data_IF_583896075172
#
_entry.id   IF_583896075172
#
_cell.length_a   1.000
_cell.length_b   1.000
_cell.length_c   1.000
_cell.angle_alpha   90.00
_cell.angle_beta   90.00
_cell.angle_gamma   90.00
#
_symmetry.space_group_name_H-M   'P 1'
#
loop_
_entity.id
_entity.type
_entity.pdbx_description
1 polymer ?
#
# COMPACT_ATOMS: atom_id res chain seq x y z
N UNK A 1 -4.33 5.08 12.65
CA UNK A 1 -3.61 4.78 11.25
C UNK A 1 -2.12 4.61 12.21
N UNK A 2 -1.77 3.14 11.74
CA UNK A 2 -0.30 3.21 12.46
C UNK A 2 0.79 2.90 11.47
N UNK A 3 0.79 4.50 10.94
CA UNK A 3 2.02 4.31 9.64
C UNK A 3 3.44 4.39 10.42
N UNK A 4 4.24 3.27 10.52
CA UNK A 4 5.59 3.38 10.91
C UNK A 4 6.11 4.78 10.34
N UNK A 5 6.34 5.19 12.31
CA UNK A 5 7.65 6.76 12.27
C UNK A 5 8.58 6.42 11.84
N UNK A 6 9.83 5.69 10.51
CA UNK A 6 11.01 5.82 10.60
C UNK A 6 11.80 7.04 11.11
N UNK A 7 11.42 8.33 11.28
CA UNK A 7 12.41 9.23 12.36
C UNK A 7 12.50 8.85 13.25
N UNK A 8 11.50 8.31 14.31
CA UNK A 8 11.37 7.79 15.38
C UNK A 8 12.37 6.51 15.65
N UNK A 9 12.51 5.65 14.54
CA UNK A 9 12.95 4.34 14.37
C UNK A 9 14.52 4.63 14.55
N UNK A 10 14.83 6.18 13.76
CA UNK A 10 16.62 6.27 13.26
C UNK A 10 17.04 6.87 14.63
N UNK A 11 16.40 7.91 14.82
CA UNK A 11 16.45 8.44 16.51
C UNK A 11 16.89 7.10 17.24
N UNK A 12 16.25 6.15 17.29
CA UNK A 12 16.31 5.45 18.49
C UNK A 12 17.42 4.22 17.83
N UNK A 13 18.24 3.96 16.80
CA UNK A 13 19.23 3.54 16.74
C UNK A 13 18.94 2.08 16.14
N UNK A 14 17.01 1.90 16.11
CA UNK A 14 17.07 0.28 15.46
C UNK A 14 16.61 0.00 14.06
N UNK A 15 17.20 0.79 13.26
CA UNK A 15 17.37 0.82 11.96
C UNK A 15 18.04 -0.93 11.75
N UNK A 16 19.28 -0.82 12.24
CA UNK A 16 20.06 -1.92 12.14
C UNK A 16 19.25 -3.62 13.06
N UNK A 17 18.47 -3.38 13.77
CA UNK A 17 17.93 -4.53 14.70
C UNK A 17 16.22 -4.70 14.11
N UNK A 18 16.22 -3.89 12.79
CA UNK A 18 14.99 -4.15 12.18
C UNK A 18 15.13 -4.29 10.75
N UNK A 19 16.19 -3.75 10.12
CA UNK A 19 16.76 -4.48 8.96
C UNK A 19 16.15 -3.82 7.89
N UNK A 20 16.62 -2.41 8.24
CA UNK A 20 15.38 -1.49 7.62
C UNK A 20 16.20 -1.58 5.94
N UNK A 21 15.12 -1.12 4.68
CA UNK A 21 15.64 -1.62 3.62
C UNK A 21 16.49 0.06 3.00
N UNK A 22 16.73 0.57 3.70
CA UNK A 22 17.81 1.10 3.21
C UNK A 22 19.30 1.16 3.88
N UNK A 23 19.30 0.21 4.17
CA UNK A 23 20.21 -0.38 4.87
C UNK A 23 21.25 -1.24 3.56
N UNK A 24 22.43 -0.81 3.28
CA UNK A 24 23.31 -1.31 1.98
C UNK A 24 23.76 -2.80 2.24
N UNK A 25 23.58 -3.63 1.41
CA UNK A 25 23.36 -5.29 1.55
C UNK A 25 24.69 -6.02 2.49
N UNK A 26 25.56 -5.17 3.01
CA UNK A 26 26.27 -5.80 4.13
C UNK A 26 26.19 -5.82 5.05
N UNK A 27 24.66 -5.23 6.32
CA UNK A 27 24.38 -4.89 7.18
C UNK A 27 23.38 -5.70 7.57
N UNK A 28 22.68 -6.39 6.24
CA UNK A 28 21.29 -7.05 6.65
C UNK A 28 21.68 -8.57 7.05
N UNK A 29 22.18 -8.66 8.27
CA UNK A 29 22.24 -10.00 8.92
C UNK A 29 21.53 -10.96 8.93
N UNK A 30 21.15 -12.31 9.03
CA UNK A 30 20.62 -12.98 9.45
C UNK A 30 19.33 -12.90 10.37
N UNK A 31 18.38 -11.76 10.15
CA UNK A 31 17.42 -11.09 10.65
C UNK A 31 16.04 -11.59 11.00
N UNK A 32 16.05 -11.42 12.51
CA UNK A 32 14.46 -12.27 12.67
C UNK A 32 13.56 -11.86 12.13
N UNK A 33 12.37 -12.20 11.81
CA UNK A 33 10.75 -11.51 11.90
C UNK A 33 10.47 -10.52 12.72
N UNK A 34 10.82 -8.98 12.00
CA UNK A 34 10.53 -7.84 12.55
C UNK A 34 8.97 -7.11 12.46
N UNK A 35 8.44 -7.77 11.14
CA UNK A 35 7.08 -7.41 11.32
C UNK A 35 6.46 -8.67 10.51
N UNK A 36 5.14 -8.65 11.35
CA UNK A 36 3.93 -9.75 11.24
C UNK A 36 2.62 -8.76 10.75
N UNK A 37 1.87 -9.22 9.70
CA UNK A 37 0.35 -8.32 9.47
C UNK A 37 -0.45 -9.40 8.91
N UNK A 38 -1.62 -9.28 9.58
CA UNK A 38 -1.84 -10.65 9.39
C UNK A 38 -3.57 -10.02 8.78
N UNK A 39 -4.33 -10.16 7.52
CA UNK A 39 -5.16 -9.66 6.92
C UNK A 39 -6.31 -9.93 7.65
N UNK A 40 -7.05 -8.81 8.38
CA UNK A 40 -8.41 -8.93 9.13
C UNK A 40 -9.64 -9.62 8.11
N UNK A 41 -9.59 -9.37 6.90
CA UNK A 41 -10.82 -9.50 5.79
C UNK A 41 -10.13 -11.16 5.45
N UNK A 42 -8.85 -11.68 5.68
CA UNK A 42 -8.75 -13.27 5.34
C UNK A 42 -8.07 -13.82 6.31
N UNK A 43 -8.58 -14.69 7.40
CA UNK A 43 -7.83 -15.30 8.44
C UNK A 43 -6.94 -16.51 7.91
N UNK A 44 -5.41 -16.55 8.12
CA UNK A 44 -4.94 -17.43 7.81
C UNK A 44 -3.73 -16.38 6.77
N UNK A 45 -3.93 -15.62 5.91
CA UNK A 45 -3.19 -14.69 4.99
C UNK A 45 -2.25 -13.72 6.13
N UNK A 46 -0.92 -14.57 6.33
CA UNK A 46 -0.50 -13.63 6.93
C UNK A 46 1.45 -13.30 6.35
N UNK A 47 1.23 -12.17 6.39
CA UNK A 47 2.33 -11.88 5.59
C UNK A 47 3.67 -11.54 6.85
N UNK A 48 4.75 -11.73 6.57
CA UNK A 48 6.16 -11.69 8.00
C UNK A 48 7.00 -11.11 6.93
N UNK A 49 7.90 -10.57 7.62
CA UNK A 49 8.76 -10.09 6.61
C UNK A 49 9.83 -9.38 8.11
N UNK A 50 11.57 -10.29 7.51
CA UNK A 50 12.50 -9.47 7.98
C UNK A 50 13.02 -8.70 8.17
N UNK A 51 12.95 -7.45 6.74
CA UNK A 51 12.59 -6.12 6.74
C UNK A 51 11.54 -5.30 7.31
N UNK A 52 12.13 -4.07 7.95
CA UNK A 52 10.97 -2.89 7.72
C UNK A 52 10.12 -2.73 6.71
N UNK A 53 8.94 -2.93 6.69
CA UNK A 53 8.12 -2.93 5.24
C UNK A 53 8.37 -1.15 5.00
N UNK A 54 9.14 -1.11 3.60
CA UNK A 54 8.98 0.26 3.18
C UNK A 54 7.95 0.96 2.42
N UNK A 55 6.77 1.98 3.13
CA UNK A 55 5.81 2.15 1.77
C UNK A 55 6.40 2.40 0.41
N UNK A 56 6.28 1.85 -0.59
CA UNK A 56 6.93 1.93 -1.77
C UNK A 56 5.59 3.00 -2.80
N UNK A 57 4.69 3.55 -2.06
CA UNK A 57 3.77 4.33 -2.63
C UNK A 57 4.86 6.14 -2.91
N UNK A 58 5.00 5.48 -3.99
CA UNK A 58 6.04 7.06 -5.02
C UNK A 58 4.71 7.71 -4.37
N UNK A 59 5.48 9.12 -5.20
CA UNK A 59 4.63 11.16 -5.79
C UNK A 59 3.46 10.42 -6.76
N UNK A 60 4.18 9.82 -7.93
CA UNK A 60 3.67 9.22 -8.85
C UNK A 60 2.16 8.33 -8.51
N UNK A 61 1.75 7.43 -7.36
CA UNK A 61 1.59 6.14 -6.85
C UNK A 61 0.51 7.33 -6.33
N UNK A 62 0.64 8.54 -5.46
CA UNK A 62 -0.19 9.27 -5.11
C UNK A 62 -0.96 10.08 -5.54
N UNK A 63 -0.12 10.98 -7.32
CA UNK A 63 -0.99 11.44 -8.11
C UNK A 63 -2.12 10.50 -9.15
N UNK A 64 -1.63 9.14 -9.32
CA UNK A 64 -2.64 8.27 -10.06
C UNK A 64 -3.95 8.31 -8.97
N UNK A 65 -3.88 8.23 -7.51
CA UNK A 65 -5.22 8.31 -6.97
C UNK A 65 -5.75 9.20 -7.04
N UNK A 66 -5.08 10.43 -6.80
CA UNK A 66 -5.81 11.65 -6.54
C UNK A 66 -6.39 12.06 -8.12
N UNK A 67 -5.95 11.55 -9.23
CA UNK A 67 -6.48 11.55 -10.80
C UNK A 67 -7.88 10.86 -10.70
N UNK A 68 -7.90 9.63 -9.93
CA UNK A 68 -9.12 8.79 -9.75
C UNK A 68 -9.83 9.13 -9.19
N UNK A 69 -10.15 9.87 -7.92
CA UNK A 69 -11.02 10.74 -7.19
C UNK A 69 -11.33 11.65 -7.97
N UNK A 70 -10.71 12.10 -8.11
CA UNK A 70 -11.47 13.45 -9.28
C UNK A 70 -12.07 12.91 -10.58
N UNK A 71 -11.83 11.99 -11.48
CA UNK A 71 -12.11 11.30 -11.74
C UNK A 71 -13.72 10.61 -11.30
N UNK A 72 -14.33 9.85 -10.48
CA UNK A 72 -15.44 9.66 -9.21
C UNK A 72 -16.57 10.79 -9.11
N UNK A 73 -15.61 11.73 -8.46
CA UNK A 73 -16.46 13.09 -8.38
C UNK A 73 -16.52 13.41 -10.07
N UNK A 74 -15.96 13.73 -11.14
CA UNK A 74 -16.37 14.89 -12.27
C UNK A 74 -17.71 13.94 -12.59
N UNK A 75 -17.73 12.67 -12.59
CA UNK A 75 -17.88 11.55 -13.91
C UNK A 75 -16.94 10.90 -15.20
N UNK A 76 -17.69 10.44 -15.46
CA UNK A 76 -17.07 10.11 -16.98
C UNK A 76 -16.53 10.99 -17.76
N UNK A 77 -15.52 11.78 -18.30
CA UNK A 77 -15.59 12.78 -18.94
C UNK A 77 -15.21 11.52 -20.75
N UNK A 78 -16.01 11.99 -21.47
CA UNK A 78 -16.27 11.92 -22.61
C UNK A 78 -15.18 11.01 -23.79
N UNK A 79 -14.00 11.53 -22.76
CA UNK A 79 -12.81 11.23 -23.43
C UNK A 79 -12.24 10.21 -22.85
N UNK A 80 -12.68 9.20 -22.40
CA UNK A 80 -12.31 8.15 -21.38
C UNK A 80 -11.53 6.60 -22.61
N UNK A 81 -12.17 7.18 -23.93
CA UNK A 81 -11.68 6.17 -24.88
C UNK A 81 -10.36 6.55 -25.59
N UNK A 82 -9.63 7.95 -25.03
CA UNK A 82 -8.50 8.20 -25.17
C UNK A 82 -7.45 8.32 -24.49
N UNK A 83 -8.11 7.56 -23.81
CA UNK A 83 -6.79 7.33 -22.33
C UNK A 83 -5.69 6.17 -22.67
N UNK A 84 -4.48 5.87 -22.16
CA UNK A 84 -3.96 4.54 -22.20
C UNK A 84 -4.84 3.63 -21.51
N UNK A 85 -4.66 2.34 -22.60
CA UNK A 85 -5.39 1.30 -21.71
C UNK A 85 -4.85 0.92 -20.30
N UNK A 86 -3.74 0.83 -20.18
CA UNK A 86 -3.45 0.76 -18.84
C UNK A 86 -3.80 1.37 -17.60
N UNK A 87 -4.14 2.73 -17.86
CA UNK A 87 -4.84 3.75 -16.81
C UNK A 87 -5.83 3.40 -16.36
N UNK A 88 -6.94 3.10 -17.48
CA UNK A 88 -8.21 2.44 -17.43
C UNK A 88 -8.19 1.37 -16.51
N UNK A 89 -7.36 0.52 -17.27
CA UNK A 89 -7.93 -0.82 -16.46
C UNK A 89 -7.20 -0.83 -14.43
N UNK A 90 -6.15 0.37 -14.24
CA UNK A 90 -5.87 0.71 -13.52
C UNK A 90 -6.92 1.35 -12.09
N UNK A 91 -7.77 1.99 -13.39
CA UNK A 91 -9.16 2.74 -12.30
C UNK A 91 -10.05 1.84 -12.50
N UNK A 92 -9.96 1.01 -12.65
CA UNK A 92 -11.24 -0.18 -12.34
C UNK A 92 -11.06 -1.13 -11.69
N UNK A 93 -9.78 -1.62 -11.74
CA UNK A 93 -8.68 -2.24 -10.11
C UNK A 93 -9.19 -1.85 -9.02
N UNK A 94 -8.50 -0.58 -8.92
CA UNK A 94 -9.17 0.38 -7.65
C UNK A 94 -10.45 0.74 -7.46
N UNK A 95 -11.42 0.88 -8.62
CA UNK A 95 -12.43 0.91 -8.08
C UNK A 95 -13.76 -0.32 -7.75
N UNK A 96 -12.84 -1.43 -8.00
CA UNK A 96 -13.28 -2.75 -7.58
C UNK A 96 -12.87 -2.76 -5.90
N UNK A 97 -11.50 -2.76 -5.82
CA UNK A 97 -11.11 -2.71 -4.46
C UNK A 97 -11.93 -1.82 -3.68
N UNK A 98 -12.12 -0.70 -3.66
CA UNK A 98 -12.48 0.09 -3.05
C UNK A 98 -13.67 -0.45 -2.23
N UNK A 99 -14.47 -0.87 -3.58
CA UNK A 99 -16.26 -1.69 -3.08
C UNK A 99 -15.83 -2.77 -2.44
N UNK A 100 -15.03 -3.39 -1.86
CA UNK A 100 -14.70 -4.51 -0.72
C UNK A 100 -14.28 -4.07 0.62
N UNK A 101 -13.81 -3.09 0.26
CA UNK A 101 -13.37 -2.02 1.78
C UNK A 101 -14.75 -0.78 1.94
N UNK A 102 -15.63 -0.40 1.38
CA UNK A 102 -16.95 -0.06 1.71
C UNK A 102 -17.46 -0.71 2.77
N UNK A 103 -17.67 -0.10 3.87
CA UNK A 103 -18.71 -0.60 5.07
C UNK A 103 -20.34 -0.91 4.99
N UNK A 104 -20.60 -1.79 3.90
CA UNK A 104 -21.88 -2.38 3.36
C UNK A 104 -22.01 -2.90 2.36
N UNK A 105 -20.77 -3.28 1.71
CA UNK A 105 -20.81 -4.67 0.67
C UNK A 105 -20.79 -5.94 1.17
N UNK A 106 -20.75 -6.26 2.19
CA UNK A 106 -20.73 -7.32 2.76
C UNK A 106 -22.17 -8.01 3.87
N UNK A 107 -22.90 -6.85 3.62
CA UNK A 107 -24.41 -7.41 4.37
C UNK A 107 -24.91 -7.60 3.35
N UNK A 108 -25.36 -9.00 3.34
CA UNK A 108 -26.09 -9.41 3.00
C UNK A 108 -25.81 -11.17 2.45
N UNK A 109 -25.75 -12.03 3.49
CA UNK A 109 -26.44 -13.69 3.31
C UNK A 109 -26.77 -13.93 4.94
#
# INVERSE_FOLDING_TARGET
QAGWKCDTCRRLGLEKKRGCGWLEGKEKGDSPVVWLWQNPGRPGDTVATTECPVSYVSADSMALLEDFYAHQALGRGEEILRWPARRVDAFALLKAELRKTEPGANGKQ
#
